data_IF_915908311054
#
_entry.id   IF_915908311054
#
_cell.length_a   1.000
_cell.length_b   1.000
_cell.length_c   1.000
_cell.angle_alpha   90.00
_cell.angle_beta   90.00
_cell.angle_gamma   90.00
#
_symmetry.space_group_name_H-M   'P 1'
#
loop_
_entity.id
_entity.type
_entity.pdbx_description
1 polymer ?
#
# COMPACT_ATOMS: atom_id res chain seq x y z
N UNK A 1 -2.89 -38.91 -59.22
CA UNK A 1 -3.61 -39.01 -57.74
C UNK A 1 -3.15 -38.42 -57.15
N UNK A 2 -4.13 -37.09 -56.95
CA UNK A 2 -3.61 -35.72 -55.76
C UNK A 2 -3.87 -36.10 -54.76
N UNK A 3 -3.11 -35.91 -53.26
CA UNK A 3 -2.81 -35.51 -52.77
C UNK A 3 -2.43 -33.88 -52.28
N UNK A 4 -4.07 -33.48 -51.58
CA UNK A 4 -3.57 -32.01 -51.04
C UNK A 4 -3.48 -32.18 -49.61
N UNK A 5 -2.43 -30.95 -49.89
CA UNK A 5 -2.07 -30.78 -47.96
C UNK A 5 -3.22 -29.52 -47.54
N UNK A 6 -3.63 -30.29 -46.45
CA UNK A 6 -4.16 -29.06 -45.88
C UNK A 6 -3.63 -28.61 -44.27
N UNK A 7 -2.80 -27.29 -44.48
CA UNK A 7 -2.08 -26.58 -43.41
C UNK A 7 -3.15 -25.50 -42.73
N UNK A 8 -3.78 -26.30 -41.59
CA UNK A 8 -4.59 -25.66 -40.43
C UNK A 8 -3.65 -24.74 -39.96
N UNK A 9 -3.56 -23.29 -40.50
CA UNK A 9 -2.73 -21.93 -39.42
C UNK A 9 -3.85 -22.12 -38.65
N UNK A 10 -4.00 -22.74 -37.33
CA UNK A 10 -4.43 -21.98 -35.85
C UNK A 10 -3.96 -20.93 -35.46
N UNK A 11 -4.57 -19.41 -36.02
CA UNK A 11 -4.44 -18.26 -35.59
C UNK A 11 -4.48 -17.91 -34.07
N UNK A 12 -2.96 -18.03 -33.28
CA UNK A 12 -3.55 -17.65 -31.83
C UNK A 12 -3.63 -16.16 -31.36
N UNK A 13 -4.93 -15.77 -31.39
CA UNK A 13 -5.05 -14.53 -31.25
C UNK A 13 -4.47 -13.82 -29.70
N UNK A 14 -3.70 -13.75 -29.75
CA UNK A 14 -3.10 -12.61 -28.47
C UNK A 14 -3.98 -11.25 -27.89
N UNK A 15 -4.95 -11.81 -26.86
CA UNK A 15 -5.61 -10.69 -26.51
C UNK A 15 -4.68 -9.65 -25.59
N UNK A 16 -3.94 -8.85 -26.02
CA UNK A 16 -3.60 -7.77 -25.15
C UNK A 16 -4.35 -7.01 -24.43
N UNK A 17 -4.60 -7.55 -23.27
CA UNK A 17 -5.66 -6.68 -21.86
C UNK A 17 -4.88 -5.39 -21.61
N UNK A 18 -4.86 -4.14 -22.44
CA UNK A 18 -4.01 -3.05 -21.81
C UNK A 18 -4.90 -2.85 -20.70
N UNK A 19 -4.00 -2.22 -19.62
CA UNK A 19 -4.40 -1.27 -18.37
C UNK A 19 -4.45 0.01 -18.59
N UNK A 20 -6.06 0.20 -18.75
CA UNK A 20 -6.17 1.57 -19.29
C UNK A 20 -5.43 3.08 -18.27
N UNK A 21 -4.62 3.57 -18.21
CA UNK A 21 -3.98 4.44 -17.65
C UNK A 21 -4.97 5.01 -16.87
N UNK A 22 -4.51 4.91 -15.45
CA UNK A 22 -6.00 5.36 -14.02
C UNK A 22 -5.23 7.22 -14.49
N UNK A 23 -6.57 8.27 -14.73
CA UNK A 23 -5.63 9.80 -14.85
C UNK A 23 -6.42 10.06 -13.22
N UNK A 24 -5.80 9.52 -12.51
CA UNK A 24 -6.20 9.85 -10.92
C UNK A 24 -4.65 10.65 -10.21
N UNK A 25 -5.23 11.63 -9.65
CA UNK A 25 -4.15 12.31 -8.67
C UNK A 25 -3.77 11.61 -8.01
N UNK A 26 -2.05 12.06 -7.42
CA UNK A 26 -1.75 11.07 -6.61
C UNK A 26 -2.35 11.44 -5.04
N UNK A 27 -2.28 9.97 -4.45
CA UNK A 27 -3.16 10.00 -3.37
C UNK A 27 -1.42 10.78 -2.44
N UNK A 28 -1.97 11.40 -1.38
CA UNK A 28 -0.86 12.21 -0.27
C UNK A 28 -1.13 11.28 1.00
N UNK A 29 0.06 10.61 1.76
CA UNK A 29 -0.14 10.33 3.14
C UNK A 29 0.27 11.97 4.21
N UNK A 30 -0.73 12.41 4.66
CA UNK A 30 -0.16 13.83 5.29
C UNK A 30 0.21 13.57 6.65
N UNK A 31 1.03 14.07 7.55
CA UNK A 31 1.16 13.82 8.91
C UNK A 31 1.50 12.24 9.60
N UNK A 32 2.43 11.11 8.55
CA UNK A 32 2.47 10.18 9.23
C UNK A 32 3.51 10.51 10.30
N UNK A 33 2.67 9.27 11.41
CA UNK A 33 3.24 8.98 12.69
C UNK A 33 3.04 7.80 12.83
N UNK A 34 3.99 6.83 13.99
CA UNK A 34 3.68 5.78 14.53
C UNK A 34 4.13 5.84 16.00
N UNK A 35 3.56 5.48 17.26
CA UNK A 35 3.66 5.44 19.06
C UNK A 35 3.58 4.20 19.22
N UNK A 36 4.81 3.69 19.75
CA UNK A 36 4.46 2.59 20.21
C UNK A 36 4.94 2.55 21.64
N UNK A 37 4.11 1.59 22.58
CA UNK A 37 4.11 1.68 23.57
C UNK A 37 5.28 1.53 24.00
N UNK A 38 5.79 1.39 25.53
CA UNK A 38 7.17 1.51 26.16
C UNK A 38 7.74 -0.22 25.99
N UNK A 39 6.49 -1.30 26.43
CA UNK A 39 6.40 -2.52 25.92
C UNK A 39 6.81 -2.73 24.21
N UNK A 40 6.42 -2.32 23.63
CA UNK A 40 6.43 -2.43 22.23
C UNK A 40 5.33 -3.68 21.75
N UNK A 41 4.47 -3.69 22.60
CA UNK A 41 2.94 -4.59 22.27
C UNK A 41 2.05 -4.14 21.45
N UNK A 42 1.99 -2.54 21.63
CA UNK A 42 1.05 -1.87 20.96
C UNK A 42 1.67 -0.65 20.25
N UNK A 43 1.15 -0.83 18.61
CA UNK A 43 1.81 0.63 18.02
C UNK A 43 0.59 1.81 17.75
N UNK A 44 0.34 2.78 17.81
CA UNK A 44 -0.97 3.55 16.91
C UNK A 44 0.47 4.46 15.69
N UNK A 45 -0.73 4.01 15.27
CA UNK A 45 -0.57 5.11 13.58
C UNK A 45 -1.45 5.79 13.71
N UNK A 46 -1.01 7.21 13.21
CA UNK A 46 -1.69 8.32 12.74
C UNK A 46 -1.54 9.10 11.79
N UNK A 47 -2.21 9.51 10.87
CA UNK A 47 -2.30 9.88 9.21
C UNK A 47 -3.18 10.33 8.53
N UNK A 48 -3.05 11.26 7.85
CA UNK A 48 -4.31 11.82 6.84
C UNK A 48 -3.90 10.61 5.05
N UNK A 49 -5.37 10.74 5.05
CA UNK A 49 -4.98 10.05 3.17
C UNK A 49 -5.97 11.04 2.45
N UNK A 50 -4.80 11.84 1.86
CA UNK A 50 -5.52 13.09 0.53
C UNK A 50 -5.61 12.57 -0.55
N UNK A 51 -6.71 12.60 -1.38
CA UNK A 51 -6.56 12.08 -2.60
C UNK A 51 -6.42 13.05 -3.58
N UNK A 52 -6.30 14.27 -3.38
CA UNK A 52 -6.87 15.55 -3.68
C UNK A 52 -8.40 16.03 -3.91
N UNK A 53 -9.39 15.08 -4.02
CA UNK A 53 -10.65 15.30 -3.95
C UNK A 53 -10.88 15.87 -2.51
N UNK A 54 -10.87 14.38 -1.01
CA UNK A 54 -11.00 14.62 -0.23
C UNK A 54 -9.59 14.40 0.68
N UNK A 55 -10.21 14.30 2.00
CA UNK A 55 -8.99 14.23 3.09
C UNK A 55 -9.43 13.60 4.25
N UNK A 56 -9.07 11.87 4.23
CA UNK A 56 -9.73 11.06 5.45
C UNK A 56 -8.76 10.98 6.37
N UNK A 57 -8.91 11.06 7.57
CA UNK A 57 -7.70 10.68 8.86
C UNK A 57 -8.05 9.03 9.25
N UNK A 58 -6.88 8.78 9.27
CA UNK A 58 -6.92 7.38 10.13
C UNK A 58 -6.16 7.04 11.22
N UNK A 59 -6.57 6.38 11.83
CA UNK A 59 -5.86 5.62 13.28
C UNK A 59 -6.32 4.43 13.05
N UNK A 60 -4.57 3.75 13.08
CA UNK A 60 -4.63 2.56 13.08
C UNK A 60 -3.50 1.79 14.27
N UNK A 61 -3.96 0.88 14.56
CA UNK A 61 -3.36 0.16 15.89
C UNK A 61 -2.74 -1.49 15.51
N UNK A 62 -1.52 -1.32 16.02
CA UNK A 62 -0.95 -2.79 15.33
C UNK A 62 -0.65 -3.59 17.03
N UNK A 63 -1.13 -4.56 17.20
CA UNK A 63 -1.11 -5.25 18.25
C UNK A 63 -0.11 -7.00 18.01
N UNK A 64 0.96 -6.72 18.88
CA UNK A 64 1.59 -7.76 18.61
C UNK A 64 2.82 -8.41 19.73
N UNK A 65 3.27 -9.04 20.09
CA UNK A 65 4.75 -9.24 20.74
C UNK A 65 5.91 -7.80 20.64
N UNK A 66 6.25 -8.30 19.21
CA UNK A 66 7.16 -6.80 18.70
C UNK A 66 6.10 -6.21 17.73
N UNK A 67 5.14 -5.17 17.76
CA UNK A 67 4.35 -3.95 17.30
C UNK A 67 4.79 -3.35 16.22
N UNK A 68 6.26 -2.96 16.61
CA UNK A 68 6.63 -2.10 15.85
C UNK A 68 7.22 -2.83 14.42
N UNK A 69 7.57 -4.44 14.44
CA UNK A 69 7.64 -5.18 13.48
C UNK A 69 6.72 -6.33 12.70
N UNK A 70 5.95 -5.91 13.45
CA UNK A 70 4.59 -6.53 12.97
C UNK A 70 3.52 -6.56 11.89
N UNK A 71 3.03 -7.13 11.17
CA UNK A 71 1.96 -6.95 10.36
C UNK A 71 0.32 -6.43 11.09
N UNK A 72 -0.25 -5.80 10.31
CA UNK A 72 -1.55 -5.59 11.44
C UNK A 72 -2.36 -5.19 9.91
N UNK A 73 -3.47 -4.83 10.74
CA UNK A 73 -4.87 -4.50 9.89
C UNK A 73 -5.46 -5.72 10.05
N UNK A 74 -6.85 -5.87 8.39
CA UNK A 74 -6.96 -4.70 8.01
C UNK A 74 -8.24 -3.41 9.16
N UNK A 75 -7.80 -2.51 8.77
CA UNK A 75 -8.51 -1.15 9.54
C UNK A 75 -9.39 -0.07 8.80
N UNK A 76 -10.13 -0.12 9.05
CA UNK A 76 -11.40 1.49 8.35
C UNK A 76 -10.81 2.65 8.33
N UNK A 77 -10.80 3.45 7.85
CA UNK A 77 -10.36 4.81 7.78
C UNK A 77 -11.47 5.61 7.03
N UNK A 78 -12.28 5.12 6.90
CA UNK A 78 -13.40 6.14 6.09
C UNK A 78 -13.87 5.69 5.04
N UNK A 79 -13.60 5.76 3.71
CA UNK A 79 -13.63 5.21 2.32
C UNK A 79 -12.52 4.35 2.29
N UNK A 80 -11.54 4.24 2.79
CA UNK A 80 -9.98 2.88 2.50
C UNK A 80 -10.41 2.16 3.72
N UNK A 81 -9.37 1.32 3.41
CA UNK A 81 -8.94 0.07 3.95
C UNK A 81 -7.62 0.01 4.22
N UNK A 82 -6.96 -0.13 5.23
CA UNK A 82 -5.34 -0.09 5.48
C UNK A 82 -5.49 -1.30 6.34
N UNK A 83 -4.36 -2.26 5.99
CA UNK A 83 -3.10 -3.02 6.43
C UNK A 83 -1.65 -2.81 6.34
N UNK A 84 -0.71 -3.08 7.01
CA UNK A 84 0.61 -2.80 7.23
C UNK A 84 1.55 -4.83 7.26
N UNK A 85 2.33 -4.72 6.36
CA UNK A 85 3.19 -5.46 6.33
C UNK A 85 5.16 -4.80 6.85
N UNK A 86 5.76 -5.08 7.18
CA UNK A 86 7.16 -5.11 7.71
C UNK A 86 7.77 -5.68 6.97
N UNK A 87 9.30 -5.29 6.83
CA UNK A 87 10.24 -6.18 6.23
C UNK A 87 11.54 -5.83 6.81
N UNK A 88 12.23 -6.37 7.38
CA UNK A 88 13.89 -6.75 7.38
C UNK A 88 14.98 -7.43 6.42
N UNK A 89 14.30 -7.57 4.89
CA UNK A 89 14.60 -8.05 4.49
C UNK A 89 16.09 -7.85 4.11
N UNK A 90 16.46 -6.83 4.11
CA UNK A 90 17.56 -6.08 3.61
C UNK A 90 18.40 -5.30 5.06
N UNK A 91 18.16 -6.35 5.70
CA UNK A 91 19.29 -6.18 7.42
C UNK A 91 17.97 -5.50 8.50
N UNK A 92 17.92 -5.85 9.74
CA UNK A 92 16.84 -5.53 10.48
C UNK A 92 17.32 -4.38 10.94
N UNK A 93 18.31 -3.55 10.81
CA UNK A 93 18.57 -2.40 11.15
C UNK A 93 17.73 -1.17 10.30
N UNK A 94 17.93 -1.68 9.14
CA UNK A 94 17.18 -0.72 7.62
C UNK A 94 15.95 -1.72 7.64
N UNK A 95 14.87 -1.87 8.55
CA UNK A 95 13.48 -2.20 8.10
C UNK A 95 12.66 -1.05 7.35
N UNK A 96 11.59 -1.27 7.13
CA UNK A 96 10.97 -0.80 6.48
C UNK A 96 9.21 -1.63 7.21
N UNK A 97 8.13 -0.54 7.11
CA UNK A 97 6.75 -0.46 6.59
C UNK A 97 5.89 -0.24 5.77
N UNK A 98 5.44 -1.30 4.72
CA UNK A 98 4.97 -0.97 3.42
C UNK A 98 3.33 -1.11 4.00
N UNK A 99 2.72 -0.02 3.87
CA UNK A 99 1.18 0.22 3.56
C UNK A 99 0.06 -0.37 3.10
N UNK A 100 -0.76 -1.30 2.81
CA UNK A 100 -1.60 -1.28 1.77
C UNK A 100 -2.59 -0.28 1.67
N UNK A 101 -3.10 0.95 1.20
CA UNK A 101 -4.13 1.42 1.26
C UNK A 101 -5.32 1.47 0.41
N UNK A 102 -6.26 0.72 0.21
CA UNK A 102 -7.39 0.39 -0.42
C UNK A 102 -8.83 1.51 -0.43
N UNK A 103 -9.05 1.78 -1.55
CA UNK A 103 -10.36 2.10 -1.62
C UNK A 103 -11.21 1.26 -3.03
N UNK A 104 -11.66 0.62 -2.22
CA UNK A 104 -12.35 -0.88 -2.72
C UNK A 104 -13.97 -0.20 -3.78
N UNK A 105 -14.08 1.09 -3.76
CA UNK A 105 -15.40 1.41 -4.59
C UNK A 105 -14.88 2.34 -5.58
N UNK A 106 -13.70 3.12 -5.52
CA UNK A 106 -12.91 3.61 -6.37
C UNK A 106 -11.84 2.49 -7.44
N UNK A 107 -11.87 1.29 -6.83
CA UNK A 107 -11.13 0.24 -7.19
C UNK A 107 -9.84 0.32 -7.17
N UNK A 108 -9.00 1.35 -6.50
CA UNK A 108 -7.65 1.45 -6.55
C UNK A 108 -7.28 1.48 -5.11
N UNK A 109 -5.98 1.96 -5.14
CA UNK A 109 -4.58 1.15 -3.77
C UNK A 109 -3.57 1.87 -4.13
N UNK A 110 -2.81 1.68 -3.27
CA UNK A 110 -1.25 3.03 -2.62
C UNK A 110 -0.90 1.60 -1.80
N UNK A 111 0.32 2.26 -2.06
CA UNK A 111 1.76 1.32 -1.31
C UNK A 111 2.29 2.04 -0.59
N UNK A 112 2.04 3.06 0.25
CA UNK A 112 3.28 3.81 1.58
C UNK A 112 4.38 2.76 2.04
N UNK A 113 5.74 3.28 1.46
CA UNK A 113 6.43 2.74 2.25
C UNK A 113 7.16 3.81 3.62
N UNK A 114 7.62 3.25 4.86
CA UNK A 114 7.90 3.78 5.85
C UNK A 114 9.37 3.40 6.08
N UNK A 115 10.32 3.88 6.51
CA UNK A 115 11.53 3.24 7.24
C UNK A 115 11.38 3.53 8.48
N UNK A 116 12.01 2.22 9.94
CA UNK A 116 11.83 2.48 11.01
C UNK A 116 12.25 3.43 11.40
N UNK A 117 13.69 4.38 11.30
CA UNK A 117 14.18 5.64 10.99
C UNK A 117 13.04 6.77 10.91
N UNK A 118 12.54 6.45 9.52
CA UNK A 118 10.93 7.68 9.83
C UNK A 118 10.00 7.69 10.71
N UNK A 119 9.78 6.37 11.18
CA UNK A 119 9.02 6.33 12.15
C UNK A 119 9.25 6.38 13.29
N UNK A 120 10.46 6.37 13.88
CA UNK A 120 11.28 6.36 15.07
C UNK A 120 10.83 7.30 16.27
N UNK A 121 10.64 7.37 17.40
CA UNK A 121 10.49 8.48 18.74
C UNK A 121 9.09 8.87 18.50
N UNK A 122 8.17 8.71 17.82
CA UNK A 122 6.70 9.26 17.80
C UNK A 122 6.47 10.80 16.67
N UNK A 123 7.82 11.35 16.01
CA UNK A 123 8.12 11.88 15.40
C UNK A 123 7.04 11.81 13.39
N UNK A 124 6.96 12.95 13.57
CA UNK A 124 6.01 13.23 12.24
C UNK A 124 6.68 13.14 11.04
N UNK A 125 6.56 12.07 10.56
CA UNK A 125 7.60 12.00 8.58
C UNK A 125 7.56 13.31 7.94
N UNK A 126 8.61 13.93 7.46
CA UNK A 126 8.54 14.82 6.56
C UNK A 126 9.58 14.90 5.91
N UNK A 127 9.25 15.36 4.25
CA UNK A 127 7.93 16.32 4.10
C UNK A 127 6.69 14.28 3.62
N UNK A 128 5.32 14.96 3.61
CA UNK A 128 4.52 13.93 3.02
C UNK A 128 4.74 13.72 1.98
N UNK A 129 4.34 12.18 2.01
CA UNK A 129 4.64 10.85 0.79
C UNK A 129 3.90 11.05 -0.14
N UNK A 130 3.41 11.41 -1.40
CA UNK A 130 2.43 11.18 -2.73
C UNK A 130 2.97 9.95 -3.51
N UNK A 131 1.41 9.04 -3.71
CA UNK A 131 1.92 8.13 -4.30
C UNK A 131 0.43 7.94 -5.50
N UNK A 132 0.69 7.59 -6.69
CA UNK A 132 0.47 7.34 -7.60
C UNK A 132 -0.99 6.20 -7.55
N UNK A 133 -1.88 6.02 -7.41
CA UNK A 133 -2.84 4.94 -7.07
C UNK A 133 -2.93 4.14 -8.35
N UNK A 134 -3.00 3.08 -7.98
CA UNK A 134 -3.28 1.64 -8.98
C UNK A 134 -4.21 1.38 -8.95
N UNK A 135 -5.18 0.27 -10.37
CA UNK A 135 -6.28 -0.89 -10.34
C UNK A 135 -6.28 -1.44 -9.18
N UNK A 136 -7.07 -2.08 -8.58
CA UNK A 136 -7.38 -3.38 -8.16
C UNK A 136 -7.51 -4.47 -8.90
#
# INVERSE_FOLDING_TARGET
>A
MQISQILLATGLFASSIFAAPITSSDWTIRDMKRVCNDENTSCTWSFGIDSGSDTAGCTYVVEATDASHANGGPSACGAYTVTSGWSGQFDPTNGFTTLSVKNIEAGQIIWPGYSDDQLADGNVVKPDQSYTPTAL
#
